data_IF_419207287826
#
_entry.id   IF_419207287826
#
_cell.length_a   1.000
_cell.length_b   1.000
_cell.length_c   1.000
_cell.angle_alpha   90.00
_cell.angle_beta   90.00
_cell.angle_gamma   90.00
#
_symmetry.space_group_name_H-M   'P 1'
#
loop_
_entity.id
_entity.type
_entity.pdbx_description
1 polymer ?
#
# COMPACT_ATOMS: atom_id res chain seq x y z
N UNK A 1 -7.05 0.23 -30.80
CA UNK A 1 -6.78 0.55 -29.57
C UNK A 1 -5.55 0.50 -29.21
N UNK A 2 -5.09 -0.98 -28.72
CA UNK A 2 -4.29 -1.54 -27.96
C UNK A 2 -2.37 -1.45 -29.24
N UNK A 3 -2.94 -1.41 -30.47
CA UNK A 3 -2.02 -1.95 -31.32
C UNK A 3 -1.26 -0.22 -31.39
N UNK A 4 -2.36 0.74 -31.43
CA UNK A 4 -1.73 2.19 -31.65
C UNK A 4 -1.04 2.67 -30.37
N UNK A 5 -1.41 1.69 -28.91
CA UNK A 5 -0.88 2.28 -27.91
C UNK A 5 0.91 1.86 -27.99
N UNK A 6 0.79 0.75 -28.40
CA UNK A 6 2.12 0.10 -28.22
C UNK A 6 2.82 0.56 -29.31
N UNK A 7 2.44 0.97 -30.51
CA UNK A 7 3.38 1.65 -31.83
C UNK A 7 3.61 3.40 -31.28
N UNK A 8 2.57 4.01 -30.52
CA UNK A 8 3.24 4.94 -29.95
C UNK A 8 3.45 5.32 -29.07
N UNK A 9 4.04 4.35 -28.14
CA UNK A 9 4.72 3.86 -26.66
C UNK A 9 6.28 3.71 -27.74
N UNK A 10 6.46 2.89 -28.36
CA UNK A 10 7.73 2.45 -29.49
C UNK A 10 8.36 3.99 -29.64
N UNK A 11 7.45 4.64 -30.21
CA UNK A 11 8.20 5.78 -31.29
C UNK A 11 8.50 6.65 -30.41
N UNK A 12 7.82 6.83 -29.43
CA UNK A 12 8.38 8.07 -27.60
C UNK A 12 9.33 7.47 -26.75
N UNK A 13 9.27 5.78 -26.86
CA UNK A 13 10.21 5.42 -25.78
C UNK A 13 10.78 4.12 -26.94
N UNK A 14 11.76 4.58 -27.42
CA UNK A 14 12.35 3.36 -28.36
C UNK A 14 12.62 2.07 -27.54
N UNK A 15 13.69 2.21 -26.12
CA UNK A 15 14.22 1.09 -25.29
C UNK A 15 12.99 0.54 -24.79
N UNK A 16 11.56 0.51 -24.89
CA UNK A 16 10.88 0.79 -24.00
C UNK A 16 10.54 -1.32 -24.34
N UNK A 17 10.70 -2.25 -23.29
CA UNK A 17 10.73 -3.82 -23.41
C UNK A 17 9.02 -3.98 -23.09
N UNK A 18 8.28 -4.74 -24.51
CA UNK A 18 6.65 -5.10 -23.62
C UNK A 18 6.96 -6.18 -23.43
N UNK A 19 6.37 -6.86 -21.89
CA UNK A 19 6.81 -8.03 -21.65
C UNK A 19 5.36 -8.81 -21.15
N UNK A 20 5.05 -9.95 -21.14
CA UNK A 20 4.30 -10.64 -20.38
C UNK A 20 4.43 -10.82 -18.98
N UNK A 21 3.34 -10.47 -18.25
CA UNK A 21 3.54 -10.82 -16.93
C UNK A 21 4.18 -12.04 -16.23
N UNK A 22 4.56 -13.27 -16.71
CA UNK A 22 5.29 -14.45 -16.26
C UNK A 22 6.80 -13.41 -16.49
N UNK A 23 7.19 -12.70 -18.03
CA UNK A 23 8.30 -12.82 -18.20
C UNK A 23 9.10 -11.32 -17.05
N UNK A 24 7.95 -10.52 -16.92
CA UNK A 24 7.98 -9.19 -15.80
C UNK A 24 8.49 -10.16 -14.02
N UNK A 25 7.77 -11.36 -14.32
CA UNK A 25 8.31 -11.54 -12.78
C UNK A 25 9.06 -12.50 -12.47
N UNK A 26 9.62 -13.06 -13.93
CA UNK A 26 11.45 -14.05 -13.69
C UNK A 26 12.31 -12.59 -14.38
N UNK A 27 11.98 -11.33 -14.88
CA UNK A 27 12.82 -10.31 -14.68
C UNK A 27 13.11 -10.14 -13.45
N UNK A 28 11.88 -9.72 -12.99
CA UNK A 28 11.77 -9.32 -10.89
C UNK A 28 12.69 -10.06 -10.25
N UNK A 29 12.53 -11.25 -10.39
CA UNK A 29 13.06 -12.66 -9.34
C UNK A 29 14.56 -12.49 -9.55
N UNK A 30 14.56 -12.41 -11.01
CA UNK A 30 16.49 -12.34 -11.55
C UNK A 30 17.09 -11.01 -11.09
N UNK A 31 16.41 -9.82 -10.75
CA UNK A 31 16.68 -8.66 -9.96
C UNK A 31 16.93 -8.39 -8.53
N UNK A 32 15.83 -8.68 -8.23
CA UNK A 32 15.41 -8.92 -6.39
C UNK A 32 15.95 -10.24 -5.96
N UNK A 33 16.63 -10.39 -5.39
CA UNK A 33 17.17 -11.71 -4.93
C UNK A 33 16.22 -11.60 -3.48
N UNK A 34 16.27 -10.67 -2.78
CA UNK A 34 15.55 -10.53 -1.28
C UNK A 34 14.99 -9.31 -1.23
N UNK A 35 14.18 -9.19 0.49
CA UNK A 35 13.93 -8.38 0.36
C UNK A 35 14.10 -7.52 1.71
N UNK A 36 15.36 -7.90 2.38
CA UNK A 36 15.68 -7.34 3.35
C UNK A 36 16.63 -5.74 3.19
N UNK A 37 16.77 -5.74 2.12
CA UNK A 37 17.13 -4.33 2.07
C UNK A 37 16.31 -3.41 1.82
N UNK A 38 14.80 -3.62 1.72
CA UNK A 38 14.01 -3.16 1.19
C UNK A 38 13.17 -2.29 2.41
N UNK A 39 13.10 -0.35 2.12
CA UNK A 39 12.74 0.54 2.64
C UNK A 39 11.87 1.56 1.81
N UNK A 40 10.59 1.03 1.35
CA UNK A 40 9.97 2.09 0.38
C UNK A 40 9.17 3.27 0.72
N UNK A 41 9.55 4.40 0.43
CA UNK A 41 9.16 5.80 1.50
C UNK A 41 8.21 6.16 -0.08
N UNK A 42 6.60 6.82 0.11
CA UNK A 42 6.24 7.00 -0.70
C UNK A 42 5.02 8.07 -0.22
N UNK A 43 4.57 9.12 -1.43
CA UNK A 43 3.74 10.29 -0.44
C UNK A 43 2.55 10.54 -1.79
N UNK A 44 1.23 10.16 -1.42
CA UNK A 44 0.54 10.64 -2.46
C UNK A 44 -0.19 11.69 -1.63
N UNK A 45 -0.90 12.75 -2.78
CA UNK A 45 -1.43 13.99 -2.65
C UNK A 45 -2.45 13.83 -3.70
N UNK A 46 -3.49 14.26 -2.37
CA UNK A 46 -4.99 14.77 -3.56
C UNK A 46 -4.30 15.61 -4.82
N UNK A 47 -5.08 14.87 -5.82
CA UNK A 47 -4.67 16.01 -7.29
C UNK A 47 -5.51 16.32 -7.56
N UNK A 48 -6.43 17.44 -7.23
CA UNK A 48 -7.37 18.70 -7.18
C UNK A 48 -8.55 18.82 -8.09
N UNK A 49 -8.47 17.24 -8.42
CA UNK A 49 -9.56 16.63 -9.21
C UNK A 49 -11.04 16.21 -8.52
N UNK A 50 -11.35 17.31 -7.68
CA UNK A 50 -12.60 17.21 -7.10
C UNK A 50 -11.84 17.68 -5.79
N UNK A 51 -12.80 18.61 -5.25
CA UNK A 51 -12.69 19.58 -3.57
C UNK A 51 -12.43 18.75 -2.32
N UNK A 52 -13.03 17.12 -2.38
CA UNK A 52 -12.57 16.35 -1.27
C UNK A 52 -11.35 15.90 -1.10
N UNK A 53 -10.79 16.01 -1.83
CA UNK A 53 -9.16 15.17 -2.02
C UNK A 53 -7.86 16.53 -1.95
N UNK A 54 -7.94 17.17 -2.19
CA UNK A 54 -6.72 18.35 -2.34
C UNK A 54 -5.85 18.54 -1.18
N UNK A 55 -6.40 18.18 0.26
CA UNK A 55 -5.68 18.63 0.98
C UNK A 55 -5.11 17.25 1.86
N UNK A 56 -5.83 15.99 1.71
CA UNK A 56 -5.35 15.14 1.94
C UNK A 56 -4.08 14.34 1.12
N UNK A 57 -3.17 13.85 2.50
CA UNK A 57 -2.02 13.23 1.72
C UNK A 57 -2.16 11.89 2.71
N UNK A 58 -1.04 11.24 2.28
CA UNK A 58 -0.74 9.78 2.73
C UNK A 58 0.40 9.27 2.20
N UNK A 59 1.41 9.08 3.53
CA UNK A 59 2.40 8.33 3.58
C UNK A 59 2.48 6.81 3.52
N UNK A 60 3.34 6.16 2.66
CA UNK A 60 3.27 5.01 2.50
C UNK A 60 4.82 4.65 3.00
N UNK A 61 4.66 3.52 4.05
CA UNK A 61 6.34 3.30 4.37
C UNK A 61 6.34 1.45 4.44
N UNK A 62 7.05 0.92 3.83
CA UNK A 62 7.17 -0.59 3.47
C UNK A 62 8.30 -0.53 3.47
N UNK A 63 8.41 -2.36 4.05
CA UNK A 63 9.63 -2.95 4.49
C UNK A 63 9.49 -4.14 3.70
N UNK A 64 10.18 -5.05 4.91
CA UNK A 64 9.74 -6.70 4.56
C UNK A 64 9.25 -7.26 5.55
N UNK A 65 9.18 -6.34 6.75
CA UNK A 65 7.88 -7.41 8.01
C UNK A 65 6.71 -6.47 7.57
N UNK A 66 6.07 -5.21 7.46
CA UNK A 66 5.09 -4.36 7.23
C UNK A 66 4.77 -3.67 6.16
N UNK A 67 3.40 -3.02 6.11
CA UNK A 67 3.18 -2.05 5.11
C UNK A 67 2.44 -1.26 6.28
N UNK A 68 3.15 0.46 6.47
CA UNK A 68 1.71 1.09 6.86
C UNK A 68 1.20 2.44 5.64
N UNK A 69 0.20 2.92 6.38
CA UNK A 69 0.04 3.80 5.51
C UNK A 69 -0.42 4.82 6.66
N UNK A 70 0.05 6.45 6.86
CA UNK A 70 -0.78 7.69 7.45
C UNK A 70 -1.10 8.58 6.47
N UNK A 71 -2.70 8.91 7.02
CA UNK A 71 -3.53 9.52 6.70
C UNK A 71 -3.50 10.95 7.05
N UNK A 72 -3.01 12.26 6.45
CA UNK A 72 -3.03 13.65 7.25
C UNK A 72 -4.00 14.35 6.42
N UNK A 73 -4.85 15.22 6.84
CA UNK A 73 -6.34 15.92 6.58
C UNK A 73 -5.34 17.07 6.74
N UNK A 74 -4.89 18.13 5.93
CA UNK A 74 -4.25 19.01 6.12
C UNK A 74 -5.50 20.49 5.77
N UNK A 75 -6.69 20.31 5.74
CA UNK A 75 -7.84 21.24 5.68
C UNK A 75 -7.74 21.99 7.48
N UNK A 76 -7.12 20.84 8.09
CA UNK A 76 -7.19 21.49 9.46
C UNK A 76 -5.91 21.87 10.02
N UNK A 77 -5.57 22.53 10.34
CA UNK A 77 -4.28 22.90 11.01
C UNK A 77 -3.79 22.18 11.96
N UNK A 78 -2.36 21.80 11.80
CA UNK A 78 -2.09 20.89 12.91
C UNK A 78 -2.83 19.46 12.86
N UNK A 79 -3.13 18.76 12.16
CA UNK A 79 -3.88 17.50 12.22
C UNK A 79 -3.36 16.49 12.31
N UNK A 80 -3.35 15.98 13.26
CA UNK A 80 -1.96 14.40 13.07
C UNK A 80 -2.33 13.72 12.24
N UNK A 81 -1.35 12.95 11.92
CA UNK A 81 -1.44 11.68 10.92
C UNK A 81 -2.22 10.38 11.80
N UNK A 82 -3.24 9.86 10.59
CA UNK A 82 -3.66 8.76 11.34
C UNK A 82 -2.87 7.54 10.94
N UNK A 83 -2.91 6.38 11.08
CA UNK A 83 -2.99 5.11 10.54
C UNK A 83 -4.12 4.83 10.38
N UNK A 84 -3.89 4.66 8.78
CA UNK A 84 -5.00 3.87 7.61
C UNK A 84 -5.02 2.55 6.91
N UNK A 85 -3.61 2.45 7.30
CA UNK A 85 -3.09 0.80 6.96
C UNK A 85 -2.46 0.48 7.69
N UNK A 86 -2.27 -0.99 8.36
CA UNK A 86 -1.35 -1.63 8.83
C UNK A 86 -1.48 -2.87 8.67
N UNK A 87 -0.56 -3.24 7.97
CA UNK A 87 -0.19 -4.72 7.81
C UNK A 87 1.32 -5.54 7.78
N UNK A 88 0.87 -6.42 8.48
CA UNK A 88 2.55 -6.97 9.45
C UNK A 88 2.45 -8.06 8.09
N UNK A 89 3.48 -8.88 7.73
CA UNK A 89 3.79 -10.06 6.62
C UNK A 89 4.04 -11.51 7.59
N UNK A 90 4.59 -11.34 9.09
CA UNK A 90 4.39 -12.11 9.63
C UNK A 90 3.38 -13.06 10.01
N UNK A 91 1.92 -12.45 10.14
CA UNK A 91 0.80 -13.18 9.85
C UNK A 91 0.42 -14.37 8.92
N UNK A 92 -0.06 -15.58 9.23
CA UNK A 92 -0.15 -16.58 8.23
C UNK A 92 -2.04 -15.98 7.52
N UNK A 93 -1.38 -15.71 6.08
CA UNK A 93 -2.48 -15.35 5.83
C UNK A 93 -3.35 -16.68 5.07
N UNK A 94 -4.26 -16.66 4.64
CA UNK A 94 -5.24 -17.89 3.94
C UNK A 94 -5.94 -16.65 2.97
N UNK A 95 -5.92 -17.22 1.51
CA UNK A 95 -6.80 -16.29 0.63
C UNK A 95 -8.06 -16.76 0.85
N UNK A 96 -8.94 -15.88 0.69
CA UNK A 96 -10.25 -16.27 0.36
C UNK A 96 -10.63 -17.37 -0.37
N UNK A 97 -11.95 -18.16 -0.07
CA UNK A 97 -12.02 -19.10 -1.27
C UNK A 97 -12.95 -18.11 -2.50
N UNK A 98 -12.71 -18.65 -3.61
CA UNK A 98 -12.81 -17.54 -4.66
C UNK A 98 -14.60 -17.04 -4.68
N UNK A 99 -14.87 -16.47 -4.67
CA UNK A 99 -16.10 -16.20 -5.07
C UNK A 99 -17.40 -16.63 -6.34
N UNK A 100 -18.20 -17.48 -5.57
CA UNK A 100 -18.88 -18.36 -6.83
C UNK A 100 -20.60 -17.44 -7.02
N UNK A 101 -21.12 -17.48 -8.40
CA UNK A 101 -22.36 -16.66 -8.59
C UNK A 101 -23.04 -16.49 -7.71
N UNK A 102 -23.33 -17.94 -7.11
CA UNK A 102 -24.15 -17.99 -6.08
C UNK A 102 -24.14 -17.29 -4.43
N UNK A 103 -22.37 -17.13 -4.48
CA UNK A 103 -22.16 -16.04 -3.00
C UNK A 103 -21.12 -15.54 -3.85
N UNK A 104 -21.27 -14.09 -4.12
CA UNK A 104 -20.66 -13.21 -4.89
C UNK A 104 -20.00 -12.51 -3.77
N UNK A 105 -18.91 -12.78 -3.34
CA UNK A 105 -17.66 -12.14 -2.41
C UNK A 105 -18.02 -10.27 -2.07
N UNK A 106 -18.87 -9.82 -1.62
CA UNK A 106 -19.01 -8.64 -1.51
C UNK A 106 -17.62 -7.68 -0.31
N UNK A 107 -17.50 -8.75 0.01
CA UNK A 107 -16.09 -8.42 1.07
C UNK A 107 -14.53 -9.01 -0.09
N UNK A 108 -14.01 -8.40 -0.55
CA UNK A 108 -12.57 -8.43 -1.48
C UNK A 108 -11.82 -7.68 -0.43
N UNK A 109 -12.04 -7.29 0.95
CA UNK A 109 -11.17 -7.07 1.39
C UNK A 109 -10.09 -7.93 2.38
N UNK A 110 -8.95 -8.11 1.09
CA UNK A 110 -8.08 -9.34 1.92
C UNK A 110 -7.99 -8.68 3.13
N UNK A 111 -6.80 -7.12 3.31
CA UNK A 111 -6.93 -6.67 4.72
C UNK A 111 -7.54 -7.52 5.62
N UNK A 112 -8.78 -7.60 5.75
CA UNK A 112 -9.59 -8.26 7.12
C UNK A 112 -9.14 -9.87 6.66
N UNK A 113 -9.05 -10.92 6.06
CA UNK A 113 -9.37 -12.06 6.11
C UNK A 113 -7.49 -12.30 6.22
N UNK A 114 -6.82 -11.48 5.41
CA UNK A 114 -5.43 -12.05 5.82
C UNK A 114 -4.95 -11.33 7.08
N UNK A 115 -5.01 -10.54 7.36
CA UNK A 115 -4.39 -10.00 8.80
C UNK A 115 -5.87 -9.17 9.53
N UNK A 116 -6.11 -10.40 10.43
CA UNK A 116 -6.98 -9.87 11.22
C UNK A 116 -6.89 -8.40 12.36
N UNK A 117 -5.98 -8.51 12.55
CA UNK A 117 -5.21 -6.82 13.23
C UNK A 117 -5.03 -5.68 12.21
N UNK A 118 -5.30 -5.64 10.62
CA UNK A 118 -5.39 -4.59 10.09
C UNK A 118 -6.37 -3.93 9.92
N UNK A 119 -5.70 -2.44 9.97
CA UNK A 119 -6.90 -1.01 10.38
C UNK A 119 -7.53 -1.18 8.85
N UNK A 120 -8.59 -0.84 8.46
CA UNK A 120 -9.71 -0.38 7.50
C UNK A 120 -9.56 1.05 6.95
N UNK A 121 -8.83 1.06 5.94
CA UNK A 121 -8.46 2.60 5.40
C UNK A 121 -10.09 3.52 6.51
N UNK A 122 -11.19 2.93 5.90
CA UNK A 122 -12.53 3.56 6.18
C UNK A 122 -13.43 3.22 7.10
N UNK A 123 -13.11 2.97 8.18
CA UNK A 123 -13.20 2.05 9.39
C UNK A 123 -12.90 3.03 10.98
N UNK A 124 -12.10 2.89 11.25
CA UNK A 124 -11.60 3.65 11.94
C UNK A 124 -9.98 4.21 11.95
N UNK A 125 -9.60 5.43 11.45
CA UNK A 125 -8.06 5.56 11.51
C UNK A 125 -7.83 5.68 12.94
N UNK A 126 -6.88 5.28 13.57
CA UNK A 126 -6.40 5.76 14.58
C UNK A 126 -5.28 6.34 14.37
N UNK A 127 -4.90 6.90 15.86
CA UNK A 127 -3.43 7.68 16.24
C UNK A 127 -2.26 6.57 16.37
N UNK A 128 -0.94 6.50 15.69
CA UNK A 128 0.02 5.41 15.75
C UNK A 128 0.52 5.08 17.07
N UNK A 129 -0.04 6.00 18.35
CA UNK A 129 0.48 5.86 19.87
C UNK A 129 -0.64 4.93 19.93
N UNK A 130 -1.61 5.33 19.63
CA UNK A 130 -2.92 4.34 20.35
C UNK A 130 -3.04 3.01 19.54
N UNK A 131 -2.00 2.47 18.36
CA UNK A 131 -1.74 0.90 18.29
C UNK A 131 -1.14 -0.07 19.75
N UNK A 132 -1.18 -1.04 19.24
CA UNK A 132 -0.79 -1.81 20.21
C UNK A 132 0.52 -1.87 20.53
N UNK A 133 0.96 -1.92 21.50
CA UNK A 133 2.25 -1.84 22.00
C UNK A 133 3.45 -2.63 20.92
N UNK A 134 3.18 -3.95 20.54
CA UNK A 134 3.87 -4.93 19.73
C UNK A 134 3.94 -4.19 18.43
N UNK A 135 3.16 -4.13 17.51
CA UNK A 135 3.17 -2.97 16.72
C UNK A 135 3.68 -1.44 16.67
N UNK A 136 3.38 -0.80 18.13
CA UNK A 136 4.26 0.61 17.78
C UNK A 136 5.59 0.44 18.10
N UNK A 137 5.77 -0.87 18.90
CA UNK A 137 7.34 -1.59 18.94
C UNK A 137 7.96 -2.04 17.75
N UNK A 138 7.75 -2.36 16.66
CA UNK A 138 8.24 -2.80 15.52
C UNK A 138 7.98 -1.97 14.03
N UNK A 139 7.33 -0.61 14.52
CA UNK A 139 7.04 0.61 13.61
C UNK A 139 8.20 1.25 14.44
N UNK A 140 8.54 1.46 15.32
CA UNK A 140 9.53 2.52 16.18
C UNK A 140 10.86 1.86 15.72
N UNK A 141 10.90 0.46 15.00
CA UNK A 141 12.77 0.16 14.72
C UNK A 141 13.07 0.20 14.09
N UNK A 142 11.49 0.60 12.49
CA UNK A 142 12.60 0.81 11.42
C UNK A 142 12.02 2.53 11.22
N UNK A 143 11.20 3.03 11.66
CA UNK A 143 10.72 4.50 11.68
C UNK A 143 10.80 5.02 13.19
N UNK A 144 11.58 5.60 13.66
CA UNK A 144 11.98 6.46 14.97
C UNK A 144 10.95 7.72 14.97
N UNK A 145 11.27 8.50 13.74
CA UNK A 145 10.83 9.84 13.73
C UNK A 145 8.96 9.68 13.40
N UNK A 146 8.22 8.40 13.52
CA UNK A 146 6.86 8.48 13.69
C UNK A 146 6.62 8.68 15.01
N UNK A 147 7.51 8.99 15.99
CA UNK A 147 6.62 9.20 17.38
C UNK A 147 7.73 9.66 18.25
N UNK A 148 8.22 10.85 17.64
CA UNK A 148 8.36 12.35 17.79
C UNK A 148 7.69 13.35 17.73
#
# INVERSE_FOLDING_TARGET
AMKMWVTGTKERWPDTHFVTFGEFGELWRKQYKSNDDWNYRFVERGSGLGDSYNNLEIKWFMNKEFRLALLRDWHTKNSPAYVIDFTRYDLQAHEPADPSPEKPAKDWSLINKINQKALRPQDKPVLIDKLEKEDQDLIRKYYPELFK
#
